data_IF_582243535745
#
_entry.id   IF_582243535745
#
_cell.length_a   1.000
_cell.length_b   1.000
_cell.length_c   1.000
_cell.angle_alpha   90.00
_cell.angle_beta   90.00
_cell.angle_gamma   90.00
#
_symmetry.space_group_name_H-M   'P 1'
#
loop_
_entity.id
_entity.type
_entity.pdbx_description
1 polymer ?
#
# COMPACT_ATOMS: atom_id res chain seq x y z
N UNK A 1 -4.16 -51.81 48.93
CA UNK A 1 -3.63 -51.22 46.87
C UNK A 1 -4.37 -50.42 46.55
N UNK A 2 -3.93 -48.57 46.90
CA UNK A 2 -4.65 -47.62 46.42
C UNK A 2 -4.13 -47.19 45.06
N UNK A 3 -4.88 -47.28 43.81
CA UNK A 3 -4.56 -46.58 42.66
C UNK A 3 -3.89 -45.61 42.22
N UNK A 4 -3.44 -45.31 41.93
CA UNK A 4 -2.95 -43.91 41.62
C UNK A 4 -3.66 -42.58 40.72
N UNK A 5 -4.17 -41.14 41.42
CA UNK A 5 -4.83 -41.01 40.43
C UNK A 5 -4.64 -40.00 39.15
N UNK A 6 -4.80 -40.88 38.19
CA UNK A 6 -4.61 -40.56 36.71
C UNK A 6 -5.61 -39.18 36.25
N UNK A 7 -6.00 -38.32 37.38
CA UNK A 7 -6.98 -37.61 37.09
C UNK A 7 -5.96 -36.02 36.77
N UNK A 8 -4.57 -36.22 38.00
CA UNK A 8 -3.49 -35.38 36.97
C UNK A 8 -3.14 -34.57 35.92
N UNK A 9 -3.00 -36.01 35.59
CA UNK A 9 -1.89 -36.53 34.20
C UNK A 9 -3.27 -35.67 32.90
N UNK A 10 -4.29 -36.48 32.94
CA UNK A 10 -5.35 -35.79 32.08
C UNK A 10 -5.71 -34.22 32.04
N UNK A 11 -5.67 -33.86 33.48
CA UNK A 11 -5.67 -32.12 33.45
C UNK A 11 -4.62 -31.13 32.71
N UNK A 12 -3.63 -32.05 33.04
CA UNK A 12 -1.86 -31.15 32.64
C UNK A 12 -2.15 -31.53 31.17
N UNK A 13 -2.76 -32.44 30.22
CA UNK A 13 -2.64 -32.80 28.98
C UNK A 13 -3.62 -32.08 28.11
N UNK A 14 -5.15 -31.46 28.78
CA UNK A 14 -5.84 -30.77 28.16
C UNK A 14 -5.69 -29.47 28.32
N UNK A 15 -4.54 -28.89 29.52
CA UNK A 15 -3.94 -27.48 29.54
C UNK A 15 -3.59 -27.25 28.78
N UNK A 16 -2.29 -27.76 28.41
CA UNK A 16 -1.58 -28.00 27.43
C UNK A 16 -2.02 -27.85 25.65
N UNK A 17 -3.09 -28.16 25.28
CA UNK A 17 -3.70 -28.37 24.05
C UNK A 17 -4.69 -26.67 23.76
N UNK A 18 -4.61 -25.97 24.92
CA UNK A 18 -5.20 -24.81 24.62
C UNK A 18 -4.20 -23.48 24.66
N UNK A 19 -2.68 -23.78 24.10
CA UNK A 19 -1.78 -23.09 23.88
C UNK A 19 -1.55 -22.94 22.22
N UNK A 20 -2.02 -23.96 21.23
CA UNK A 20 -1.83 -24.53 19.99
C UNK A 20 -2.76 -24.12 19.24
N UNK A 21 -3.96 -23.48 19.87
CA UNK A 21 -4.68 -23.08 18.80
C UNK A 21 -4.79 -21.49 17.91
N UNK A 22 -3.95 -20.99 17.94
CA UNK A 22 -3.81 -19.85 17.59
C UNK A 22 -2.12 -19.98 16.94
N UNK A 23 -2.14 -20.75 15.71
CA UNK A 23 -0.91 -20.33 14.37
C UNK A 23 -1.65 -19.48 13.81
N UNK A 24 -1.23 -18.15 13.34
CA UNK A 24 -1.81 -17.11 12.14
C UNK A 24 -0.82 -18.16 10.87
N UNK A 25 -1.89 -18.48 10.15
CA UNK A 25 -1.12 -18.82 8.67
C UNK A 25 -0.61 -17.50 7.71
N UNK A 26 0.89 -17.55 8.48
CA UNK A 26 1.79 -17.02 7.43
C UNK A 26 1.58 -17.34 6.03
N UNK A 27 1.73 -17.19 4.93
CA UNK A 27 1.84 -17.28 3.86
C UNK A 27 3.04 -17.57 3.70
N UNK A 28 2.99 -19.08 3.23
CA UNK A 28 4.88 -19.24 2.75
C UNK A 28 5.33 -18.74 1.58
N UNK A 29 5.86 -17.29 1.64
CA UNK A 29 6.80 -16.78 0.77
C UNK A 29 7.53 -18.27 -0.01
N UNK A 30 7.85 -18.80 -0.23
CA UNK A 30 8.48 -19.90 -1.63
C UNK A 30 9.55 -18.98 -2.32
N UNK A 31 10.29 -18.88 -1.53
CA UNK A 31 11.15 -18.06 -2.92
C UNK A 31 11.56 -16.72 -2.16
N UNK A 32 12.86 -15.51 -2.39
CA UNK A 32 13.02 -14.45 -2.79
C UNK A 32 12.53 -13.67 -3.99
N UNK A 33 11.04 -13.33 -3.42
CA UNK A 33 10.74 -12.54 -4.69
C UNK A 33 11.48 -11.19 -4.28
N UNK A 34 12.05 -10.81 -5.43
CA UNK A 34 12.87 -9.41 -4.81
C UNK A 34 11.72 -8.68 -4.40
N UNK A 35 12.19 -7.63 -3.56
CA UNK A 35 10.95 -6.78 -3.28
C UNK A 35 10.92 -5.82 -4.11
N UNK A 36 9.36 -5.70 -4.68
CA UNK A 36 8.85 -4.99 -5.47
C UNK A 36 9.05 -3.22 -5.45
N UNK A 37 9.74 -3.38 -6.22
CA UNK A 37 10.74 -1.81 -6.52
C UNK A 37 9.37 -0.74 -6.83
N UNK A 38 8.59 0.02 -6.34
CA UNK A 38 7.63 0.76 -6.69
C UNK A 38 8.08 1.97 -7.27
N UNK A 39 9.60 2.37 -7.56
CA UNK A 39 10.32 3.03 -8.45
C UNK A 39 10.30 2.73 -9.57
N UNK A 40 10.72 1.52 -9.61
CA UNK A 40 10.68 0.47 -11.62
C UNK A 40 9.33 0.69 -11.97
N UNK A 41 8.44 0.05 -11.10
CA UNK A 41 7.27 0.45 -11.61
C UNK A 41 6.36 1.53 -12.02
N UNK A 42 6.88 2.77 -10.96
CA UNK A 42 5.89 4.17 -11.48
C UNK A 42 7.01 5.18 -12.58
N UNK A 43 7.92 4.41 -12.88
CA UNK A 43 9.58 5.14 -13.23
C UNK A 43 9.83 6.56 -12.39
N UNK A 44 10.04 6.56 -11.36
CA UNK A 44 10.03 7.43 -10.02
C UNK A 44 11.23 6.86 -9.23
N UNK A 45 12.36 8.32 -9.56
CA UNK A 45 13.82 8.45 -8.43
C UNK A 45 12.95 9.30 -7.21
N UNK A 46 12.86 8.76 -6.47
CA UNK A 46 12.99 9.26 -4.66
C UNK A 46 13.60 10.16 -4.71
N UNK A 47 14.71 10.57 -5.17
CA UNK A 47 15.69 11.76 -4.97
C UNK A 47 16.08 12.16 -5.86
N UNK A 48 14.84 12.58 -6.79
CA UNK A 48 14.66 13.06 -7.73
C UNK A 48 13.42 13.25 -8.56
N UNK A 49 12.46 13.59 -8.04
CA UNK A 49 11.36 13.39 -8.40
C UNK A 49 10.88 14.50 -10.16
N UNK A 50 9.72 14.00 -10.17
CA UNK A 50 9.17 14.67 -11.84
C UNK A 50 8.79 16.30 -11.00
N UNK A 51 9.14 16.68 -12.00
CA UNK A 51 8.30 18.73 -11.86
C UNK A 51 6.77 17.98 -12.07
N UNK A 52 6.30 18.09 -10.80
CA UNK A 52 4.64 18.26 -11.17
C UNK A 52 4.13 19.58 -10.23
N UNK A 53 5.00 20.36 -9.60
CA UNK A 53 4.67 21.69 -8.66
C UNK A 53 4.53 22.66 -9.23
N UNK A 54 5.68 23.09 -10.42
CA UNK A 54 5.75 24.15 -11.73
C UNK A 54 6.19 23.28 -13.10
N UNK A 55 5.30 22.69 -13.90
CA UNK A 55 5.82 22.37 -14.82
C UNK A 55 5.83 23.32 -15.78
N UNK A 56 7.08 22.79 -16.55
CA UNK A 56 7.12 23.89 -17.99
C UNK A 56 6.03 23.88 -18.67
N UNK A 57 5.51 24.64 -18.89
CA UNK A 57 4.28 24.76 -20.03
C UNK A 57 4.68 24.93 -21.33
N UNK A 58 3.74 24.36 -22.28
CA UNK A 58 3.56 24.87 -23.57
C UNK A 58 3.47 26.52 -23.97
N UNK A 59 4.00 27.11 -24.86
CA UNK A 59 4.20 28.55 -25.13
C UNK A 59 2.75 29.23 -25.22
N UNK A 60 1.56 27.87 -25.50
CA UNK A 60 0.34 28.44 -25.93
C UNK A 60 -0.65 28.32 -23.98
N UNK A 61 0.14 28.39 -23.48
CA UNK A 61 -0.29 28.38 -21.64
C UNK A 61 -0.21 30.05 -21.65
N UNK A 62 -0.83 30.97 -21.76
CA UNK A 62 -1.15 32.28 -21.40
C UNK A 62 -1.00 32.90 -19.88
N UNK A 63 -0.65 33.68 -20.05
CA UNK A 63 -0.67 34.15 -18.20
C UNK A 63 -1.98 34.41 -17.41
N UNK A 64 -3.46 34.53 -18.53
CA UNK A 64 -4.28 34.34 -17.63
C UNK A 64 -4.88 32.92 -17.70
N UNK A 65 -4.64 32.29 -18.28
CA UNK A 65 -4.19 30.78 -18.19
C UNK A 65 -3.87 30.52 -16.52
N UNK A 66 -2.77 30.76 -16.20
CA UNK A 66 -1.97 30.69 -15.38
C UNK A 66 -2.68 31.02 -13.83
N UNK A 67 -3.07 32.19 -14.02
CA UNK A 67 -3.72 33.11 -13.03
C UNK A 67 -4.92 32.72 -12.40
N UNK A 68 -5.74 31.19 -13.66
CA UNK A 68 -6.41 31.02 -13.16
C UNK A 68 -6.52 29.32 -12.83
N UNK A 69 -5.32 29.34 -11.61
CA UNK A 69 -5.31 28.09 -11.24
C UNK A 69 -6.04 27.89 -9.76
N UNK A 70 -6.83 26.73 -9.91
CA UNK A 70 -8.16 26.50 -9.14
C UNK A 70 -7.58 25.18 -7.42
N UNK A 71 -6.19 25.43 -7.75
CA UNK A 71 -5.73 24.42 -6.59
C UNK A 71 -6.12 25.13 -5.29
N UNK A 72 -6.96 24.35 -4.65
CA UNK A 72 -7.10 24.74 -2.79
C UNK A 72 -5.43 25.14 -1.89
N UNK A 73 -5.99 26.45 -1.34
CA UNK A 73 -4.85 27.05 -0.68
C UNK A 73 -4.23 26.00 0.25
N UNK A 74 -4.91 24.87 0.90
CA UNK A 74 -4.58 23.90 1.80
C UNK A 74 -4.66 22.92 1.02
N UNK A 75 -4.13 22.62 -0.04
CA UNK A 75 -3.50 21.56 -0.68
C UNK A 75 -3.24 21.86 -1.98
N UNK A 76 -2.05 22.56 -2.34
CA UNK A 76 -1.48 22.90 -2.99
C UNK A 76 -0.12 22.05 -4.03
N UNK A 77 -0.31 21.83 -5.00
CA UNK A 77 0.75 20.87 -5.49
C UNK A 77 1.89 21.09 -5.43
N UNK A 78 2.78 19.86 -4.75
CA UNK A 78 3.95 19.31 -4.72
C UNK A 78 4.41 18.16 -5.35
N UNK A 79 5.78 18.08 -5.69
CA UNK A 79 6.27 16.86 -6.72
C UNK A 79 5.71 15.70 -5.63
N UNK A 80 6.09 15.52 -4.14
CA UNK A 80 5.90 14.88 -3.73
C UNK A 80 4.91 14.15 -3.30
N UNK A 81 3.53 14.93 -3.24
CA UNK A 81 2.20 14.83 -3.48
C UNK A 81 1.88 14.71 -4.40
N UNK A 82 2.79 14.96 -5.80
CA UNK A 82 1.60 14.54 -6.86
C UNK A 82 1.90 12.69 -7.19
N UNK A 83 3.94 12.63 -7.29
CA UNK A 83 4.39 11.52 -7.16
C UNK A 83 3.72 10.13 -5.66
N UNK A 84 3.26 11.15 -4.43
CA UNK A 84 1.96 9.74 -3.68
C UNK A 84 0.91 9.48 -4.54
N UNK A 85 0.25 10.44 -4.95
CA UNK A 85 -1.37 10.47 -5.72
C UNK A 85 -0.96 9.36 -6.75
N UNK A 86 -0.09 9.52 -7.80
CA UNK A 86 0.45 7.98 -8.74
C UNK A 86 0.35 7.00 -7.90
N UNK A 87 1.05 6.78 -6.77
CA UNK A 87 1.02 5.48 -6.37
C UNK A 87 -0.25 5.47 -6.20
N UNK A 88 -0.93 5.55 -5.09
CA UNK A 88 -2.25 6.03 -4.90
C UNK A 88 -3.02 5.04 -5.95
N UNK A 89 -3.15 5.91 -6.76
CA UNK A 89 -4.04 6.03 -7.72
C UNK A 89 -4.07 4.59 -8.23
N UNK A 90 -3.02 4.08 -8.18
CA UNK A 90 -3.01 1.86 -8.92
C UNK A 90 -3.04 0.88 -7.45
N UNK A 91 -3.11 1.79 -6.33
CA UNK A 91 -3.37 0.83 -5.13
C UNK A 91 -4.30 -0.21 -4.76
N UNK A 92 -4.67 -1.10 -5.24
CA UNK A 92 -5.98 -2.28 -4.75
C UNK A 92 -5.85 -2.04 -3.52
N UNK A 93 -5.18 -1.80 -2.10
CA UNK A 93 -5.51 -1.74 -0.99
C UNK A 93 -6.65 -0.60 -0.36
N UNK A 94 -6.68 0.38 -1.44
CA UNK A 94 -7.71 1.22 -1.07
C UNK A 94 -8.84 0.82 -1.21
N UNK A 95 -9.39 -0.40 -1.98
CA UNK A 95 -10.50 -0.84 -1.95
C UNK A 95 -11.01 -1.99 -0.94
N UNK A 96 -12.07 -1.85 -0.50
CA UNK A 96 -12.84 -2.61 0.62
C UNK A 96 -11.74 -4.31 0.88
N UNK A 97 -11.95 -4.58 -0.35
CA UNK A 97 -11.77 -6.09 -0.58
C UNK A 97 -10.41 -6.63 -0.87
N UNK A 98 -9.63 -5.02 -1.70
CA UNK A 98 -7.97 -5.26 -1.79
C UNK A 98 -7.91 -5.78 -3.56
N UNK A 99 -8.98 -5.43 -4.49
CA UNK A 99 -9.67 -5.96 -5.58
C UNK A 99 -9.63 -5.27 -6.76
N UNK A 100 -9.53 -3.34 -6.69
CA UNK A 100 -9.92 -2.86 -7.49
C UNK A 100 -9.27 -1.37 -6.94
N UNK A 101 -8.64 -0.71 -7.94
CA UNK A 101 -7.92 0.51 -7.62
C UNK A 101 -8.74 1.44 -8.74
N UNK A 102 -8.65 3.44 -8.56
CA UNK A 102 -8.88 4.15 -9.33
C UNK A 102 -8.64 3.80 -10.42
N UNK A 103 -7.24 3.43 -11.07
CA UNK A 103 -6.46 2.90 -12.73
C UNK A 103 -7.37 1.85 -13.20
N UNK A 104 -7.97 0.60 -12.15
CA UNK A 104 -9.30 -0.26 -12.38
C UNK A 104 -9.76 0.06 -13.97
N UNK A 105 -10.40 1.78 -13.93
CA UNK A 105 -11.65 1.95 -13.96
C UNK A 105 -11.36 2.89 -14.88
N UNK A 106 -10.12 4.26 -14.00
CA UNK A 106 -10.00 5.29 -14.67
C UNK A 106 -8.76 4.81 -15.84
N UNK A 107 -8.34 4.20 -16.72
CA UNK A 107 -7.38 3.57 -17.51
C UNK A 107 -6.51 5.16 -17.92
N UNK A 108 -5.43 5.15 -17.56
CA UNK A 108 -4.63 6.00 -18.34
C UNK A 108 -4.28 5.44 -19.01
N UNK A 109 -4.44 6.52 -20.92
CA UNK A 109 -3.09 5.86 -21.82
C UNK A 109 -1.92 6.66 -21.71
N UNK A 110 -1.31 5.13 -22.06
CA UNK A 110 0.15 6.41 -22.32
C UNK A 110 0.88 5.95 -23.52
#
# INVERSE_FOLDING_TARGET
MKRPKQWHFILFLTMSGLFFSCQKDEPAITGPEPPLDLADYFDLDWQNLPNYANPDYPVHYTADVLENDNAPSLNRVTDAGAALGRVLFFDKQLSRNNTVACASCHRQEI
#
